data_IF_262049550249
#
_entry.id   IF_262049550249
#
_cell.length_a   1.000
_cell.length_b   1.000
_cell.length_c   1.000
_cell.angle_alpha   90.00
_cell.angle_beta   90.00
_cell.angle_gamma   90.00
#
_symmetry.space_group_name_H-M   'P 1'
#
loop_
_entity.id
_entity.type
_entity.pdbx_description
1 polymer ?
#
# COMPACT_ATOMS: atom_id res chain seq x y z
N UNK A 1 0.56 -12.91 6.22
CA UNK A 1 -0.17 -12.31 5.25
C UNK A 1 -1.36 -11.99 5.27
N UNK A 2 -1.95 -13.49 5.34
CA UNK A 2 -3.46 -13.49 5.04
C UNK A 2 -3.77 -13.33 6.59
N UNK A 3 -3.20 -13.78 7.66
CA UNK A 3 -3.70 -13.42 8.87
C UNK A 3 -3.87 -12.04 9.12
N UNK A 4 -3.22 -11.12 8.52
CA UNK A 4 -3.30 -9.90 8.72
C UNK A 4 -4.20 -9.41 7.63
N UNK A 5 -4.84 -10.20 6.84
CA UNK A 5 -5.72 -9.43 5.40
C UNK A 5 -5.05 -9.13 4.08
N UNK A 6 -4.04 -9.32 4.51
CA UNK A 6 -3.20 -8.66 2.82
C UNK A 6 -2.87 -10.11 2.26
N UNK A 7 -3.89 -9.88 1.10
CA UNK A 7 -3.24 -11.08 -0.22
C UNK A 7 -2.50 -10.24 -0.94
N UNK A 8 -1.00 -11.00 -1.40
CA UNK A 8 -0.17 -10.54 -2.07
C UNK A 8 -0.43 -11.73 -3.42
N UNK A 9 -1.21 -12.18 -4.17
CA UNK A 9 -0.55 -12.71 -5.50
C UNK A 9 -0.19 -12.02 -6.73
N UNK A 10 0.35 -13.08 -6.96
CA UNK A 10 0.85 -12.98 -8.79
C UNK A 10 -0.17 -12.99 -9.64
N UNK A 11 -0.39 -11.73 -10.09
CA UNK A 11 -1.62 -11.43 -10.84
C UNK A 11 -1.07 -11.81 -12.32
N UNK A 12 -1.76 -12.11 -13.23
CA UNK A 12 -0.91 -12.58 -15.21
C UNK A 12 -1.20 -11.18 -15.42
N UNK A 13 -1.66 -9.88 -15.16
CA UNK A 13 -1.96 -8.83 -15.50
C UNK A 13 -0.80 -7.74 -15.25
N UNK A 14 0.04 -8.28 -13.48
CA UNK A 14 1.27 -8.01 -13.57
C UNK A 14 2.30 -8.51 -13.74
N UNK A 15 2.69 -9.62 -14.37
CA UNK A 15 3.54 -9.86 -15.74
C UNK A 15 3.59 -9.69 -17.18
N UNK A 16 2.34 -9.52 -17.67
CA UNK A 16 2.25 -8.59 -18.94
C UNK A 16 2.81 -7.10 -18.57
N UNK A 17 2.84 -6.64 -17.55
CA UNK A 17 3.20 -4.91 -17.27
C UNK A 17 4.42 -5.09 -17.16
N UNK A 18 5.53 -6.04 -16.69
CA UNK A 18 6.98 -6.07 -16.13
C UNK A 18 6.60 -5.30 -14.50
N UNK A 19 5.67 -5.89 -14.05
CA UNK A 19 5.71 -5.61 -12.16
C UNK A 19 6.73 -6.65 -11.92
N UNK A 20 5.97 -7.72 -12.18
CA UNK A 20 6.78 -8.78 -11.24
C UNK A 20 8.34 -9.30 -12.22
N UNK A 21 9.01 -8.41 -12.94
CA UNK A 21 10.02 -8.78 -13.31
C UNK A 21 11.47 -8.41 -12.25
N UNK A 22 12.30 -9.48 -12.31
CA UNK A 22 13.22 -9.92 -11.74
C UNK A 22 12.64 -10.34 -9.97
N UNK A 23 11.40 -11.14 -10.37
CA UNK A 23 11.23 -11.64 -8.90
C UNK A 23 12.04 -12.59 -7.83
N UNK A 24 12.23 -12.65 -6.69
CA UNK A 24 11.95 -11.71 -6.06
C UNK A 24 12.58 -10.49 -5.25
N UNK A 25 13.84 -10.16 -6.42
CA UNK A 25 14.99 -9.35 -5.96
C UNK A 25 14.65 -8.03 -5.64
N UNK A 26 14.79 -7.10 -4.66
CA UNK A 26 14.34 -5.86 -4.37
C UNK A 26 12.92 -5.39 -3.70
N UNK A 27 12.49 -6.74 -3.34
CA UNK A 27 10.95 -6.49 -2.80
C UNK A 27 11.08 -7.22 -1.01
N UNK A 28 10.41 -6.58 -0.44
CA UNK A 28 10.19 -6.33 1.23
C UNK A 28 8.64 -5.85 1.56
N UNK A 29 8.66 -6.75 2.48
CA UNK A 29 7.67 -6.63 3.54
C UNK A 29 7.64 -6.09 5.14
N UNK A 30 7.34 -5.08 5.29
CA UNK A 30 8.13 -4.90 6.64
C UNK A 30 6.18 -4.72 7.15
N UNK A 31 6.06 -5.39 8.54
CA UNK A 31 5.30 -5.68 9.80
C UNK A 31 5.24 -5.03 11.04
N UNK A 32 4.64 -4.10 11.26
CA UNK A 32 4.42 -4.19 12.81
C UNK A 32 4.44 -5.10 13.65
N UNK A 33 5.17 -5.06 14.96
CA UNK A 33 4.93 -6.16 15.98
C UNK A 33 3.34 -6.50 16.34
N UNK A 34 2.55 -5.40 16.45
CA UNK A 34 1.29 -5.56 17.13
C UNK A 34 0.32 -6.13 15.67
N UNK A 35 0.87 -6.05 14.33
CA UNK A 35 0.61 -5.91 13.26
C UNK A 35 -0.59 -5.29 12.99
N UNK A 36 -0.59 -4.31 13.62
CA UNK A 36 -1.59 -3.22 13.33
C UNK A 36 -1.37 -2.23 11.84
N UNK A 37 -0.27 -2.34 11.17
CA UNK A 37 0.59 -2.08 9.92
C UNK A 37 1.00 -2.53 9.11
N UNK A 38 1.21 -2.72 8.00
CA UNK A 38 2.59 -3.02 6.90
C UNK A 38 3.11 -2.12 5.99
N UNK A 39 4.13 -2.66 5.48
CA UNK A 39 4.36 -1.33 4.38
C UNK A 39 5.35 -2.68 3.02
N UNK A 40 4.40 -1.99 2.01
CA UNK A 40 5.03 -3.83 1.10
C UNK A 40 6.22 -2.04 0.06
N UNK A 41 7.08 -2.53 -0.50
CA UNK A 41 8.17 -2.66 -1.29
C UNK A 41 8.34 -3.00 -2.03
N UNK A 42 8.32 -2.53 -3.69
CA UNK A 42 8.25 -2.97 -4.76
C UNK A 42 7.17 -4.27 -5.22
N UNK A 43 6.07 -4.01 -4.83
CA UNK A 43 5.02 -5.06 -5.21
C UNK A 43 4.50 -4.40 -6.39
N UNK A 44 3.22 -3.62 -6.54
CA UNK A 44 2.62 -3.24 -7.27
C UNK A 44 3.20 -1.93 -7.43
N UNK A 45 3.04 -0.77 -6.50
CA UNK A 45 4.04 0.32 -6.77
C UNK A 45 5.25 0.06 -5.62
N UNK A 46 6.32 1.61 -5.72
CA UNK A 46 7.15 1.46 -4.69
C UNK A 46 7.01 1.16 -3.66
N UNK A 47 6.08 1.68 -2.74
CA UNK A 47 5.60 1.59 -1.23
C UNK A 47 3.82 1.96 -1.43
N UNK A 48 3.52 0.49 -0.55
CA UNK A 48 1.79 0.46 0.09
C UNK A 48 2.16 0.71 1.38
N UNK A 49 1.17 1.42 2.02
CA UNK A 49 1.14 1.55 3.62
C UNK A 49 -0.30 0.75 3.85
N UNK A 50 -0.59 -0.06 4.56
CA UNK A 50 -1.74 -0.94 4.88
C UNK A 50 -1.59 -0.44 6.61
N UNK A 51 -2.88 -0.22 7.06
CA UNK A 51 -3.29 -0.11 8.48
C UNK A 51 -4.67 -0.91 7.75
N UNK A 52 -4.64 -1.93 9.52
CA UNK A 52 -4.99 -3.45 9.85
C UNK A 52 -5.70 -3.09 11.18
N UNK A 53 -6.91 -3.18 11.11
CA UNK A 53 -7.70 -2.97 12.12
C UNK A 53 -9.08 -3.59 12.27
N UNK A 54 -9.14 -4.29 13.60
CA UNK A 54 -10.20 -5.15 13.84
C UNK A 54 -11.91 -5.14 14.49
N UNK A 55 -11.51 -3.67 14.98
CA UNK A 55 -12.44 -3.12 15.11
C UNK A 55 -13.05 -1.92 14.43
N UNK A 56 -12.30 -1.46 13.30
CA UNK A 56 -13.35 -0.97 12.24
C UNK A 56 -13.44 0.78 12.70
N UNK A 57 -12.17 1.35 13.63
CA UNK A 57 -12.00 2.67 13.87
C UNK A 57 -11.74 3.21 12.92
N UNK A 58 -11.87 3.33 12.10
CA UNK A 58 -11.25 4.47 11.06
C UNK A 58 -10.66 5.79 10.95
N UNK A 59 -11.33 6.41 12.26
CA UNK A 59 -10.86 7.47 12.33
C UNK A 59 -9.64 7.41 12.74
N UNK A 60 -8.64 6.31 13.98
CA UNK A 60 -7.77 6.08 14.74
C UNK A 60 -6.48 5.46 13.45
N UNK A 61 -7.36 4.63 12.64
CA UNK A 61 -6.19 4.06 11.44
C UNK A 61 -6.06 5.13 10.43
N UNK A 62 -7.11 6.10 10.47
CA UNK A 62 -6.85 7.34 9.25
C UNK A 62 -5.21 7.98 10.28
N UNK A 63 -5.75 8.53 11.33
CA UNK A 63 -4.33 9.26 11.68
C UNK A 63 -3.03 8.31 11.97
N UNK A 64 -3.42 6.83 12.37
CA UNK A 64 -1.85 6.64 12.19
C UNK A 64 -1.30 6.32 10.56
N UNK A 65 -2.04 5.55 9.78
CA UNK A 65 -1.60 6.28 8.74
C UNK A 65 -0.84 7.48 7.99
N UNK A 66 -1.75 8.59 8.23
CA UNK A 66 -0.79 9.84 8.21
C UNK A 66 0.27 9.89 9.14
N UNK A 67 0.62 9.31 10.60
CA UNK A 67 1.65 9.41 11.29
C UNK A 67 2.36 8.57 10.35
N UNK A 68 2.59 7.90 9.81
CA UNK A 68 3.43 6.68 9.37
C UNK A 68 4.24 7.32 7.69
N UNK A 69 3.00 7.73 6.91
CA UNK A 69 3.20 8.52 5.57
C UNK A 69 4.16 9.91 5.90
N UNK A 70 4.11 10.47 7.11
CA UNK A 70 5.05 11.54 6.90
C UNK A 70 6.77 11.15 7.93
N UNK A 71 6.81 10.26 7.97
CA UNK A 71 8.21 9.77 7.95
C UNK A 71 8.90 9.21 6.50
N UNK A 72 8.11 9.14 5.66
CA UNK A 72 8.39 8.86 4.18
C UNK A 72 8.80 10.44 3.25
N UNK A 73 7.66 11.00 3.94
CA UNK A 73 7.72 12.44 3.25
C UNK A 73 9.06 13.06 2.47
N UNK A 74 10.11 12.64 3.01
CA UNK A 74 11.62 13.01 2.78
C UNK A 74 11.78 12.22 1.86
N UNK A 75 11.49 11.17 1.46
CA UNK A 75 11.52 10.29 -0.23
C UNK A 75 11.31 11.43 -1.21
N UNK A 76 10.13 12.17 -0.69
CA UNK A 76 9.47 12.91 -2.70
C UNK A 76 8.61 11.75 -2.45
N UNK A 77 7.57 11.87 -3.27
CA UNK A 77 6.51 11.44 -4.07
C UNK A 77 6.11 11.84 -5.06
N UNK A 78 6.12 10.95 -6.40
CA UNK A 78 5.57 11.65 -7.52
C UNK A 78 4.21 11.98 -7.36
N UNK A 79 4.22 13.51 -7.91
CA UNK A 79 2.93 13.79 -8.32
C UNK A 79 2.46 15.15 -9.40
N UNK A 80 1.38 14.87 -9.83
CA UNK A 80 0.97 15.59 -10.69
C UNK A 80 0.06 16.55 -10.42
N UNK A 81 -0.28 18.48 -11.07
CA UNK A 81 -1.23 18.83 -10.38
C UNK A 81 -2.44 18.45 -11.17
N UNK A 82 -2.66 17.81 -11.64
CA UNK A 82 -3.90 16.79 -12.87
C UNK A 82 -4.42 15.70 -12.04
N UNK A 83 -3.23 14.70 -11.99
CA UNK A 83 -3.24 13.42 -11.39
C UNK A 83 -3.08 13.10 -9.89
N UNK A 84 -2.51 14.30 -9.04
CA UNK A 84 -2.29 14.05 -7.99
C UNK A 84 -1.41 12.80 -7.93
N UNK A 85 -1.34 11.96 -6.85
CA UNK A 85 -0.08 11.06 -6.62
C UNK A 85 -0.22 9.78 -7.36
N UNK A 86 1.17 9.57 -8.36
CA UNK A 86 1.10 8.90 -9.57
C UNK A 86 1.35 7.21 -9.01
N UNK A 87 0.62 6.90 -9.55
CA UNK A 87 0.87 5.15 -8.85
C UNK A 87 0.63 4.38 -10.68
N UNK A 88 1.55 2.60 -10.39
CA UNK A 88 1.24 2.19 -11.06
C UNK A 88 -0.14 2.00 -11.97
N UNK A 89 -1.18 2.06 -10.98
CA UNK A 89 -2.47 1.51 -11.97
C UNK A 89 -3.22 2.78 -11.93
N UNK A 90 -3.90 3.45 -12.84
CA UNK A 90 -4.78 4.27 -13.52
C UNK A 90 -5.64 4.27 -12.28
N UNK A 91 -6.22 3.40 -12.01
CA UNK A 91 -7.20 3.44 -11.04
C UNK A 91 -6.86 3.84 -9.58
N UNK A 92 -5.21 3.90 -9.07
CA UNK A 92 -5.34 4.28 -8.20
C UNK A 92 -4.82 5.95 -8.23
N UNK A 93 -4.87 6.82 -8.81
CA UNK A 93 -4.26 7.41 -9.04
C UNK A 93 -4.83 8.88 -8.01
N UNK A 94 -4.60 10.37 -7.93
CA UNK A 94 -5.49 11.30 -6.83
C UNK A 94 -4.96 11.27 -5.36
N UNK A 95 -5.62 10.34 -4.69
CA UNK A 95 -5.11 10.58 -3.42
C UNK A 95 -4.26 9.16 -3.24
N UNK A 96 -4.15 7.92 -3.85
CA UNK A 96 -3.67 7.00 -3.99
C UNK A 96 -4.15 6.25 -2.29
N UNK A 97 -5.02 6.41 -1.74
CA UNK A 97 -6.23 5.94 -0.74
C UNK A 97 -7.46 4.98 -1.03
N UNK A 98 -6.94 3.93 -0.67
CA UNK A 98 -8.17 2.53 -0.84
C UNK A 98 -8.51 2.58 0.65
N UNK A 99 -9.62 2.38 1.14
CA UNK A 99 -10.85 2.33 1.94
C UNK A 99 -11.55 1.01 1.70
N UNK A 100 -11.25 -0.09 2.61
CA UNK A 100 -12.49 -0.97 2.50
C UNK A 100 -12.83 -1.69 3.61
N UNK A 101 -14.06 -2.04 3.91
CA UNK A 101 -14.62 -2.54 4.72
C UNK A 101 -15.54 -3.56 4.58
N UNK A 102 -15.22 -4.56 5.56
CA UNK A 102 -15.80 -5.90 5.64
C UNK A 102 -17.25 -6.19 6.81
N UNK A 103 -18.09 -5.69 6.01
CA UNK A 103 -19.57 -5.82 7.20
C UNK A 103 -20.56 -7.14 7.40
N UNK A 104 -20.95 -7.32 8.67
CA UNK A 104 -21.24 -8.79 8.78
C UNK A 104 -22.62 -8.86 8.37
#
# INVERSE_FOLDING_TARGET
>A
LDKVGINISVQKAHDSAGINDDWPNGRGIFIDDNKSFAILVNFEDHIQVFTISEEGDLSSNLKNLTKILSNFEKLGFANSPSLGFLTASPKHLGTAMEITARLR
#
